data_IF_137752923134
#
_entry.id   IF_137752923134
#
_cell.length_a   1.000
_cell.length_b   1.000
_cell.length_c   1.000
_cell.angle_alpha   90.00
_cell.angle_beta   90.00
_cell.angle_gamma   90.00
#
_symmetry.space_group_name_H-M   'P 1'
#
loop_
_entity.id
_entity.type
_entity.pdbx_description
1 polymer ?
#
# COMPACT_ATOMS: atom_id res chain seq x y z
N UNK A 1 -6.74 -3.81 14.63
CA UNK A 1 -5.80 -3.60 13.67
C UNK A 1 -5.94 -4.86 12.81
N UNK A 2 -5.08 -4.40 11.56
CA UNK A 2 -5.30 -4.94 10.10
C UNK A 2 -4.12 -5.31 9.81
N UNK A 3 -3.90 -6.58 8.78
CA UNK A 3 -2.51 -6.51 8.11
C UNK A 3 -2.40 -5.43 7.55
N UNK A 4 -1.40 -5.34 7.61
CA UNK A 4 -0.56 -3.87 6.46
C UNK A 4 0.76 -4.65 5.75
N UNK A 5 0.71 -4.17 4.31
CA UNK A 5 1.99 -4.46 3.43
C UNK A 5 2.19 -3.13 2.67
N UNK A 6 3.81 -3.21 2.49
CA UNK A 6 4.08 -1.66 1.62
C UNK A 6 5.61 -2.56 1.21
N UNK A 7 5.38 -1.94 -0.62
CA UNK A 7 6.32 -2.30 -1.45
C UNK A 7 6.76 -1.16 -2.16
N UNK A 8 7.52 -1.35 -2.69
CA UNK A 8 8.09 -0.79 -3.44
C UNK A 8 8.31 -0.75 -4.87
N UNK A 9 7.54 0.30 -5.51
CA UNK A 9 6.81 0.17 -7.25
C UNK A 9 7.73 1.44 -7.94
N UNK A 10 8.67 0.76 -9.04
CA UNK A 10 9.04 1.98 -10.17
C UNK A 10 7.90 2.68 -10.09
N UNK A 11 7.81 3.97 -9.93
CA UNK A 11 7.00 5.36 -10.36
C UNK A 11 5.74 4.92 -9.46
N UNK A 12 5.66 4.63 -8.44
CA UNK A 12 4.79 3.83 -7.74
C UNK A 12 3.68 5.10 -7.16
N UNK A 13 4.20 6.06 -6.60
CA UNK A 13 3.39 7.44 -6.39
C UNK A 13 2.62 8.13 -7.47
N UNK A 14 2.88 7.85 -8.69
CA UNK A 14 2.58 8.28 -9.94
C UNK A 14 1.17 7.45 -10.00
N UNK A 15 1.00 6.34 -10.03
CA UNK A 15 0.33 5.28 -10.70
C UNK A 15 -0.34 4.83 -9.62
N UNK A 16 -1.06 5.83 -8.24
CA UNK A 16 -2.43 5.50 -7.30
C UNK A 16 -3.25 4.94 -8.01
N UNK A 17 -4.19 4.52 -7.49
CA UNK A 17 -5.36 3.60 -7.76
C UNK A 17 -4.97 2.77 -8.90
N UNK A 18 -4.38 2.16 -9.48
CA UNK A 18 -3.48 1.22 -10.27
C UNK A 18 -3.94 0.13 -9.48
N UNK A 19 -3.94 -1.01 -10.23
CA UNK A 19 -4.22 -2.21 -9.78
C UNK A 19 -2.62 -3.21 -10.47
N UNK A 20 -1.91 -4.18 -9.15
CA UNK A 20 -0.69 -4.58 -9.36
C UNK A 20 -1.08 -6.43 -8.97
N UNK A 21 -0.12 -7.15 -9.41
CA UNK A 21 -0.37 -7.99 -9.30
C UNK A 21 0.90 -8.38 -8.42
N UNK A 22 1.25 -9.12 -7.38
CA UNK A 22 1.84 -9.42 -6.44
C UNK A 22 2.33 -11.16 -6.55
N UNK A 23 3.48 -11.50 -7.49
CA UNK A 23 4.12 -12.74 -7.06
C UNK A 23 3.99 -13.58 -5.88
N UNK A 24 3.45 -14.79 -5.51
CA UNK A 24 3.37 -15.74 -4.48
C UNK A 24 3.91 -16.77 -5.06
N UNK A 25 4.82 -17.54 -3.86
CA UNK A 25 5.69 -18.54 -4.18
C UNK A 25 5.07 -19.96 -4.80
N UNK A 26 3.86 -20.14 -3.94
CA UNK A 26 3.30 -21.19 -4.66
C UNK A 26 1.75 -20.98 -4.51
N UNK A 27 1.00 -20.11 -5.79
CA UNK A 27 -0.67 -19.98 -5.93
C UNK A 27 -0.73 -18.78 -6.52
N UNK A 28 -1.86 -18.44 -7.18
CA UNK A 28 -2.31 -17.22 -7.80
C UNK A 28 -1.37 -15.90 -7.21
N UNK A 29 -1.18 -15.13 -8.49
CA UNK A 29 -0.89 -13.77 -7.70
C UNK A 29 -2.23 -13.01 -7.21
N UNK A 30 -1.40 -12.61 -6.29
CA UNK A 30 -2.46 -11.48 -5.04
C UNK A 30 -2.61 -10.13 -6.15
N UNK A 31 -3.80 -9.89 -6.45
CA UNK A 31 -4.27 -8.51 -6.56
C UNK A 31 -4.19 -7.62 -5.70
N UNK A 32 -3.75 -6.16 -6.11
CA UNK A 32 -3.57 -5.26 -5.14
C UNK A 32 -3.83 -4.02 -5.57
N UNK A 33 -4.54 -2.71 -4.59
CA UNK A 33 -4.24 -1.39 -5.51
C UNK A 33 -3.25 -0.30 -4.94
N UNK A 34 -2.47 0.07 -5.98
CA UNK A 34 -1.43 1.27 -5.38
C UNK A 34 -2.80 2.16 -4.55
N UNK A 35 -1.90 2.23 -3.26
CA UNK A 35 -2.91 3.28 -2.36
C UNK A 35 -1.58 4.16 -1.39
N UNK A 36 -2.50 5.25 -0.66
CA UNK A 36 -1.26 6.17 -0.07
C UNK A 36 -1.03 5.35 1.03
N UNK A 37 0.78 5.70 0.76
CA UNK A 37 1.91 4.62 1.89
C UNK A 37 2.06 5.39 3.23
N UNK A 38 0.81 6.19 3.64
CA UNK A 38 0.17 6.81 5.19
C UNK A 38 -0.72 6.03 5.48
N UNK A 39 -0.76 4.99 6.17
CA UNK A 39 -1.81 3.91 6.51
C UNK A 39 -2.47 4.43 7.75
N UNK A 40 -1.97 5.37 8.77
CA UNK A 40 -2.80 5.94 9.66
C UNK A 40 -2.47 7.33 9.80
N UNK A 41 -3.62 8.45 10.53
CA UNK A 41 -3.04 9.22 11.08
C UNK A 41 -2.13 10.55 10.06
N UNK A 42 -3.06 10.14 9.06
CA UNK A 42 -2.40 11.15 7.65
C UNK A 42 -2.30 12.62 8.37
N UNK A 43 -2.93 13.00 8.75
CA UNK A 43 -3.41 14.63 9.37
C UNK A 43 -2.27 14.97 10.83
N UNK A 44 -1.84 13.97 11.29
CA UNK A 44 -0.95 14.13 12.50
C UNK A 44 -1.68 14.45 13.52
N UNK A 45 -2.59 14.54 13.60
CA UNK A 45 -3.80 14.82 14.64
C UNK A 45 -3.62 14.27 16.12
N UNK A 46 -2.90 13.32 16.29
CA UNK A 46 -2.29 12.12 17.58
C UNK A 46 -1.29 12.97 17.74
N UNK A 47 -0.39 13.43 17.16
CA UNK A 47 0.56 14.13 17.13
C UNK A 47 1.20 15.35 18.13
N UNK A 48 -0.12 16.27 17.99
CA UNK A 48 -0.11 17.45 18.81
C UNK A 48 -0.40 17.60 20.54
N UNK A 49 0.91 17.86 20.75
CA UNK A 49 0.55 17.61 22.33
C UNK A 49 0.92 19.56 22.73
#
# INVERSE_FOLDING_TARGET
>A
GHSIAMALIKDGLNNMGQTVYLPQASGPAIEATICSPVFLDAEGTRQRS
#
